data_IF_498301210080
#
_entry.id   IF_498301210080
#
_cell.length_a   1.000
_cell.length_b   1.000
_cell.length_c   1.000
_cell.angle_alpha   90.00
_cell.angle_beta   90.00
_cell.angle_gamma   90.00
#
_symmetry.space_group_name_H-M   'P 1'
#
loop_
_entity.id
_entity.type
_entity.pdbx_description
1 polymer ?
#
# COMPACT_ATOMS: atom_id res chain seq x y z
N UNK A 1 -16.49 -17.20 -15.23
CA UNK A 1 -16.19 -17.44 -13.96
C UNK A 1 -15.30 -16.49 -14.10
N UNK A 2 -15.05 -14.94 -14.07
CA UNK A 2 -14.59 -14.05 -14.03
C UNK A 2 -13.17 -14.44 -13.01
N UNK A 3 -12.07 -14.46 -12.93
CA UNK A 3 -10.95 -14.81 -11.96
C UNK A 3 -10.61 -13.66 -11.35
N UNK A 4 -10.66 -13.46 -10.03
CA UNK A 4 -10.45 -12.05 -8.97
C UNK A 4 -9.18 -11.70 -9.76
N UNK A 5 -9.07 -10.08 -9.72
CA UNK A 5 -8.12 -9.87 -9.60
C UNK A 5 -7.14 -8.60 -8.77
N UNK A 6 -6.04 -9.02 -8.78
CA UNK A 6 -5.66 -7.79 -7.24
C UNK A 6 -4.09 -7.21 -8.06
N UNK A 7 -4.04 -5.78 -7.97
CA UNK A 7 -2.70 -5.15 -8.73
C UNK A 7 -1.75 -5.03 -7.11
N UNK A 8 -0.87 -5.60 -7.60
CA UNK A 8 0.22 -5.43 -6.96
C UNK A 8 1.39 -4.12 -6.66
N UNK A 9 2.35 -4.20 -5.45
CA UNK A 9 3.64 -3.43 -6.13
C UNK A 9 4.73 -4.10 -6.10
N UNK A 10 5.84 -3.42 -6.75
CA UNK A 10 7.68 -4.01 -6.61
C UNK A 10 8.35 -2.99 -6.90
N UNK A 11 9.31 -2.97 -6.65
CA UNK A 11 10.59 -2.32 -6.16
C UNK A 11 11.08 -1.52 -7.39
N UNK A 12 11.79 -0.23 -7.47
CA UNK A 12 12.96 0.13 -7.29
C UNK A 12 13.48 0.51 -6.05
N UNK A 13 14.54 0.05 -5.61
CA UNK A 13 15.27 0.62 -4.28
C UNK A 13 15.22 2.31 -4.57
N UNK A 14 14.82 3.04 -3.62
CA UNK A 14 15.08 4.40 -3.66
C UNK A 14 16.09 4.28 -2.41
N UNK A 15 17.49 4.61 -2.12
CA UNK A 15 18.22 4.47 -1.61
C UNK A 15 18.28 6.02 -1.28
N UNK A 16 17.81 6.54 0.15
CA UNK A 16 17.73 7.79 0.32
C UNK A 16 19.34 8.22 0.83
N UNK A 17 20.06 8.68 0.03
CA UNK A 17 21.36 8.76 0.16
C UNK A 17 21.26 10.11 1.07
N UNK A 18 22.04 10.43 2.16
CA UNK A 18 22.03 11.91 2.60
C UNK A 18 23.34 12.32 1.63
N UNK A 19 23.12 13.38 1.30
CA UNK A 19 24.21 14.05 0.74
C UNK A 19 25.22 14.30 1.81
N UNK A 20 26.59 13.35 1.66
CA UNK A 20 27.65 14.23 1.86
C UNK A 20 28.80 13.66 0.82
N UNK A 21 28.92 14.33 0.15
CA UNK A 21 30.18 14.52 -1.54
C UNK A 21 30.66 13.63 -1.61
N UNK A 22 30.46 13.38 -3.42
CA UNK A 22 30.45 11.99 -3.81
C UNK A 22 29.70 11.78 -5.52
N UNK A 23 30.24 12.45 -6.59
CA UNK A 23 30.14 12.49 -7.76
C UNK A 23 29.70 11.42 -8.29
N UNK A 24 28.52 10.98 -8.32
CA UNK A 24 28.49 9.53 -9.39
C UNK A 24 26.92 10.37 -10.36
N UNK A 25 27.18 10.22 -11.38
CA UNK A 25 25.35 10.80 -12.45
C UNK A 25 24.78 9.53 -12.20
N UNK A 26 23.58 9.94 -12.01
CA UNK A 26 22.07 9.16 -12.33
C UNK A 26 22.27 9.08 -13.82
N UNK A 27 21.84 8.14 -14.03
CA UNK A 27 21.42 7.62 -15.55
C UNK A 27 19.66 7.71 -15.63
N UNK A 28 19.64 8.73 -17.07
CA UNK A 28 18.52 9.29 -17.15
C UNK A 28 17.56 8.04 -17.57
N UNK A 29 16.15 7.95 -17.29
CA UNK A 29 15.39 6.58 -17.32
C UNK A 29 14.52 6.94 -18.84
N UNK A 30 14.87 5.39 -19.29
CA UNK A 30 14.32 6.11 -21.09
C UNK A 30 12.89 5.91 -21.59
N UNK A 31 13.03 6.91 -22.19
CA UNK A 31 11.28 7.30 -22.53
C UNK A 31 10.71 5.93 -22.45
N UNK A 32 8.86 6.22 -22.29
CA UNK A 32 8.12 5.42 -22.05
C UNK A 32 7.83 4.93 -24.09
N UNK A 33 8.02 3.86 -24.14
CA UNK A 33 7.50 3.52 -25.31
C UNK A 33 6.07 3.36 -25.78
N UNK A 34 5.76 3.38 -27.31
CA UNK A 34 4.47 4.41 -27.84
C UNK A 34 3.40 2.95 -27.29
N UNK A 35 2.38 3.20 -26.68
CA UNK A 35 1.48 2.21 -26.27
C UNK A 35 0.61 2.40 -27.83
N UNK A 36 0.93 1.26 -28.80
CA UNK A 36 0.44 0.71 -29.80
C UNK A 36 -1.32 0.50 -29.70
N UNK A 37 -2.20 1.64 -30.41
CA UNK A 37 -3.73 1.30 -30.50
C UNK A 37 -4.12 -0.12 -31.09
N UNK A 38 -4.69 -0.74 -29.70
CA UNK A 38 -5.33 -2.21 -30.54
C UNK A 38 -6.67 -1.81 -30.70
N UNK A 39 -6.34 -1.57 -32.43
CA UNK A 39 -8.06 -1.18 -32.94
C UNK A 39 -8.53 -2.92 -33.24
N UNK A 40 -9.57 -3.37 -32.59
CA UNK A 40 -10.14 -4.49 -32.85
C UNK A 40 -11.09 -5.24 -31.12
N UNK A 41 -12.65 -4.64 -32.10
CA UNK A 41 -13.53 -5.74 -31.12
C UNK A 41 -13.21 -7.13 -31.39
N UNK A 42 -13.13 -7.45 -30.02
CA UNK A 42 -12.94 -9.03 -29.84
C UNK A 42 -14.50 -8.92 -29.71
N UNK A 43 -14.62 -10.43 -30.32
CA UNK A 43 -16.10 -11.12 -30.24
C UNK A 43 -16.66 -11.38 -28.35
N UNK A 44 -17.65 -10.90 -28.32
CA UNK A 44 -18.39 -11.07 -26.97
C UNK A 44 -18.73 -12.63 -26.75
N UNK A 45 -18.32 -13.67 -25.40
CA UNK A 45 -18.32 -14.77 -25.20
C UNK A 45 -19.54 -14.97 -24.95
N UNK A 46 -20.45 -14.57 -25.35
CA UNK A 46 -22.10 -15.35 -25.25
C UNK A 46 -22.72 -15.37 -23.43
N UNK A 47 -21.45 -15.10 -22.70
CA UNK A 47 -22.07 -15.29 -21.09
C UNK A 47 -23.23 -13.92 -20.43
N UNK A 48 -23.83 -14.38 -19.92
CA UNK A 48 -24.43 -12.80 -19.60
C UNK A 48 -23.66 -12.02 -18.41
N UNK A 49 -23.02 -10.62 -18.71
CA UNK A 49 -22.55 -9.84 -18.29
C UNK A 49 -23.10 -9.62 -17.02
N UNK A 50 -22.86 -9.71 -15.82
CA UNK A 50 -22.91 -9.29 -14.59
C UNK A 50 -22.37 -8.34 -14.23
N UNK A 51 -23.11 -6.94 -14.82
CA UNK A 51 -23.12 -5.41 -14.39
C UNK A 51 -22.79 -5.20 -13.23
N UNK A 52 -21.96 -4.63 -12.28
CA UNK A 52 -21.28 -3.72 -12.62
C UNK A 52 -20.02 -4.30 -12.60
N UNK A 53 -18.67 -4.15 -12.77
CA UNK A 53 -17.16 -4.81 -12.00
C UNK A 53 -17.17 -3.83 -10.85
N UNK A 54 -16.78 -4.39 -9.63
CA UNK A 54 -16.83 -4.06 -8.41
C UNK A 54 -15.53 -3.61 -7.81
N UNK A 55 -15.04 -2.57 -7.78
CA UNK A 55 -13.68 -1.71 -7.54
C UNK A 55 -13.66 -1.19 -6.28
N UNK A 56 -12.99 -1.99 -5.64
CA UNK A 56 -12.72 -1.69 -3.90
C UNK A 56 -11.53 -0.77 -3.37
N UNK A 57 -11.82 0.45 -2.90
CA UNK A 57 -10.53 1.30 -2.28
C UNK A 57 -10.44 0.88 -0.60
N UNK A 58 -9.03 1.15 0.21
CA UNK A 58 -9.27 1.48 1.56
C UNK A 58 -9.62 3.04 1.56
N UNK A 59 -9.61 3.44 2.81
CA UNK A 59 -10.11 4.78 3.40
C UNK A 59 -8.68 6.00 3.13
N UNK A 60 -7.43 5.91 2.89
CA UNK A 60 -7.10 6.75 2.18
C UNK A 60 -7.06 7.19 0.88
N UNK A 61 -6.26 8.06 0.62
CA UNK A 61 -5.45 8.61 -0.10
C UNK A 61 -5.58 8.43 -2.05
N UNK A 62 -4.41 7.21 -1.73
CA UNK A 62 -3.94 6.64 -2.74
C UNK A 62 -4.42 5.96 -3.27
N UNK A 63 -4.97 5.00 -2.31
CA UNK A 63 -6.33 3.58 -2.71
C UNK A 63 -7.50 4.46 -3.35
N UNK A 64 -7.93 5.62 -2.89
CA UNK A 64 -9.16 6.81 -3.93
C UNK A 64 -8.45 6.91 -5.64
N UNK A 65 -7.57 7.07 -5.22
CA UNK A 65 -6.48 8.04 -6.49
C UNK A 65 -6.86 6.67 -7.13
N UNK A 66 -5.45 5.49 -7.15
CA UNK A 66 -5.51 4.09 -7.67
C UNK A 66 -7.19 4.00 -8.26
N UNK A 67 -7.96 3.60 -7.41
CA UNK A 67 -9.66 3.20 -7.54
C UNK A 67 -10.16 3.87 -8.71
N UNK A 68 -9.80 4.92 -8.57
CA UNK A 68 -10.52 5.83 -10.02
C UNK A 68 -9.74 5.79 -10.74
N UNK A 69 -8.48 5.76 -10.75
CA UNK A 69 -7.80 5.37 -12.41
C UNK A 69 -8.08 4.36 -13.07
N UNK A 70 -8.02 3.11 -11.96
CA UNK A 70 -9.09 1.68 -12.37
C UNK A 70 -10.22 1.90 -13.40
N UNK A 71 -10.91 2.51 -12.59
CA UNK A 71 -12.63 2.88 -13.19
C UNK A 71 -12.32 3.47 -14.31
N UNK A 72 -11.57 4.73 -14.40
CA UNK A 72 -11.57 5.85 -15.56
C UNK A 72 -11.13 4.77 -16.88
N UNK A 73 -9.95 3.37 -16.69
CA UNK A 73 -9.14 2.69 -17.16
C UNK A 73 -10.53 1.91 -17.94
N UNK A 74 -11.26 1.35 -17.24
CA UNK A 74 -12.36 0.04 -17.34
C UNK A 74 -13.25 0.83 -18.12
N UNK A 75 -13.61 2.28 -17.67
CA UNK A 75 -14.86 2.61 -18.71
C UNK A 75 -14.47 2.73 -19.42
N UNK A 76 -13.53 3.31 -20.13
CA UNK A 76 -12.79 3.45 -20.99
C UNK A 76 -12.53 2.81 -22.60
N UNK A 77 -12.93 1.64 -21.69
CA UNK A 77 -12.97 0.19 -22.20
C UNK A 77 -13.76 -0.53 -22.71
N UNK A 78 -15.27 0.16 -22.53
CA UNK A 78 -16.57 -0.13 -22.62
C UNK A 78 -17.30 -0.80 -21.48
N UNK A 79 -16.56 -0.80 -20.47
CA UNK A 79 -17.04 -1.78 -18.53
C UNK A 79 -17.86 -0.78 -18.35
N UNK A 80 -18.73 -1.40 -17.65
CA UNK A 80 -19.16 -0.69 -16.23
C UNK A 80 -18.83 -0.95 -15.05
N UNK A 81 -18.47 0.11 -13.92
CA UNK A 81 -17.73 -0.35 -13.01
C UNK A 81 -18.46 0.55 -11.70
N UNK A 82 -18.21 -0.09 -10.80
CA UNK A 82 -18.58 0.64 -9.27
C UNK A 82 -17.75 0.48 -8.62
N UNK A 83 -17.59 1.91 -7.93
CA UNK A 83 -16.33 2.23 -7.16
C UNK A 83 -17.15 1.90 -5.23
N UNK A 84 -16.10 1.32 -4.56
CA UNK A 84 -17.01 1.04 -3.39
C UNK A 84 -15.47 1.45 -2.41
N UNK A 85 -15.65 2.35 -2.09
CA UNK A 85 -14.42 3.52 -1.72
C UNK A 85 -14.78 3.71 -0.19
N UNK A 86 -13.51 3.35 0.98
CA UNK A 86 -13.42 3.88 2.16
C UNK A 86 -13.87 2.34 3.00
N UNK A 87 -12.99 1.06 2.71
CA UNK A 87 -13.11 0.49 3.20
C UNK A 87 -11.83 0.22 4.71
N UNK A 88 -11.80 -0.25 5.31
CA UNK A 88 -10.71 -1.11 6.18
C UNK A 88 -10.05 -1.95 5.14
N UNK A 89 -9.02 -2.49 5.33
CA UNK A 89 -8.01 -3.40 4.97
C UNK A 89 -8.59 -4.77 5.24
N UNK A 90 -8.99 -4.63 6.72
CA UNK A 90 -9.92 -6.55 6.29
C UNK A 90 -10.95 -6.77 5.98
N UNK A 91 -12.08 -5.30 6.06
CA UNK A 91 -13.31 -5.58 5.36
C UNK A 91 -13.28 -5.70 3.76
N UNK A 92 -12.12 -5.10 3.01
CA UNK A 92 -11.56 -4.84 1.77
C UNK A 92 -10.95 -6.26 1.36
N UNK A 93 -10.42 -6.90 2.54
CA UNK A 93 -10.10 -8.46 2.05
C UNK A 93 -11.43 -9.24 2.23
N UNK A 94 -11.95 -9.49 3.21
CA UNK A 94 -13.10 -10.09 3.30
C UNK A 94 -14.20 -10.23 1.94
N UNK A 95 -14.42 -8.84 1.35
CA UNK A 95 -15.04 -8.74 0.38
C UNK A 95 -14.67 -9.13 -0.72
N UNK A 96 -13.17 -9.29 -0.98
CA UNK A 96 -12.22 -10.03 -1.99
C UNK A 96 -12.75 -11.52 -2.44
N UNK A 97 -12.06 -11.97 -1.04
CA UNK A 97 -12.48 -13.14 -0.47
C UNK A 97 -13.66 -14.46 -0.94
N UNK A 98 -14.52 -13.15 -0.75
CA UNK A 98 -15.94 -13.70 -0.66
C UNK A 98 -16.89 -13.18 -1.91
N UNK A 99 -16.08 -12.42 -3.23
CA UNK A 99 -16.35 -11.93 -4.29
C UNK A 99 -17.21 -10.84 -4.12
N UNK A 100 -17.66 -10.30 -3.30
CA UNK A 100 -18.78 -8.35 -3.32
C UNK A 100 -17.57 -7.42 -4.15
N UNK A 101 -15.93 -7.84 -4.19
CA UNK A 101 -15.28 -7.25 -4.90
C UNK A 101 -14.92 -7.99 -5.92
N UNK A 102 -14.29 -7.12 -7.15
CA UNK A 102 -13.66 -7.78 -8.32
C UNK A 102 -12.27 -7.55 -8.28
N UNK A 103 -12.25 -6.36 -7.93
CA UNK A 103 -11.22 -5.25 -8.38
C UNK A 103 -10.39 -4.64 -6.92
N UNK A 104 -9.05 -4.78 -7.01
CA UNK A 104 -8.96 -3.95 -5.79
C UNK A 104 -7.23 -3.33 -5.36
N UNK A 105 -6.65 -2.31 -5.75
CA UNK A 105 -5.15 -2.37 -4.87
C UNK A 105 -4.91 -3.16 -3.87
N UNK A 106 -4.09 -3.56 -3.90
CA UNK A 106 -2.93 -4.62 -2.68
C UNK A 106 -1.75 -4.50 -2.51
N UNK A 107 -1.04 -4.60 -0.69
CA UNK A 107 0.31 -4.06 -0.65
C UNK A 107 0.54 -5.27 -0.24
N UNK A 108 1.86 -6.06 -0.65
CA UNK A 108 1.94 -7.38 -0.74
C UNK A 108 2.85 -7.79 0.68
N UNK A 109 2.94 -6.87 1.80
CA UNK A 109 3.22 -6.62 2.86
C UNK A 109 1.82 -6.66 4.09
N UNK A 110 0.97 -5.99 3.56
CA UNK A 110 -0.50 -6.16 3.96
C UNK A 110 -1.10 -7.80 3.67
N UNK A 111 -0.95 -8.36 2.88
CA UNK A 111 -1.07 -9.64 2.42
C UNK A 111 -0.50 -10.77 3.66
N UNK A 112 0.86 -10.43 3.18
CA UNK A 112 1.89 -11.37 4.19
C UNK A 112 1.77 -11.51 5.42
N UNK A 113 1.98 -9.92 6.15
CA UNK A 113 1.71 -9.92 7.49
C UNK A 113 0.21 -9.93 8.33
N UNK A 114 -0.37 -9.14 7.57
CA UNK A 114 -1.79 -8.99 7.89
C UNK A 114 -2.77 -9.99 7.93
N UNK A 115 -2.94 -10.57 6.91
CA UNK A 115 -4.02 -11.27 6.46
C UNK A 115 -3.57 -12.95 6.34
N UNK A 116 -2.09 -13.13 6.62
CA UNK A 116 -1.93 -14.60 6.80
C UNK A 116 -1.08 -14.98 7.73
N UNK A 117 -0.51 -13.71 8.93
CA UNK A 117 0.20 -13.60 10.14
C UNK A 117 1.74 -14.30 9.69
N UNK A 118 2.12 -14.04 8.41
CA UNK A 118 3.78 -14.66 8.62
C UNK A 118 4.34 -13.22 8.66
N UNK A 119 5.57 -13.50 9.47
CA UNK A 119 6.59 -12.60 10.01
C UNK A 119 7.77 -12.35 8.58
N UNK A 120 7.81 -11.37 8.48
CA UNK A 120 9.10 -10.74 7.38
C UNK A 120 9.99 -11.43 7.61
N UNK A 121 11.40 -11.61 6.60
CA UNK A 121 12.54 -12.54 7.18
C UNK A 121 13.58 -12.23 6.09
N UNK A 122 13.08 -10.33 5.55
CA UNK A 122 14.10 -9.48 5.02
C UNK A 122 14.12 -10.24 3.76
N UNK A 123 12.63 -10.22 2.93
CA UNK A 123 12.55 -10.69 1.72
C UNK A 123 12.74 -9.54 0.67
N UNK A 124 13.36 -9.64 -0.60
CA UNK A 124 13.51 -8.45 -1.34
C UNK A 124 12.10 -8.68 -2.05
N UNK A 125 12.20 -6.95 -2.49
CA UNK A 125 10.39 -6.79 -3.16
C UNK A 125 9.71 -8.00 -4.22
N UNK A 126 10.86 -8.44 -4.51
CA UNK A 126 10.18 -9.43 -5.83
C UNK A 126 10.08 -10.80 -5.16
N UNK A 127 10.89 -10.63 -4.12
CA UNK A 127 10.53 -12.39 -3.70
C UNK A 127 9.48 -12.35 -2.41
N UNK A 128 8.97 -11.02 -2.23
CA UNK A 128 7.57 -10.73 -1.58
C UNK A 128 6.64 -10.75 -2.24
N UNK A 129 6.36 -10.11 -3.27
CA UNK A 129 5.79 -10.30 -4.52
C UNK A 129 5.42 -11.90 -4.88
N UNK A 130 6.53 -12.59 -5.50
CA UNK A 130 5.74 -13.95 -5.70
C UNK A 130 5.48 -14.95 -4.39
N UNK A 131 5.57 -14.57 -3.34
CA UNK A 131 5.36 -15.46 -2.05
C UNK A 131 4.20 -15.19 -1.82
N UNK A 132 3.59 -13.75 -1.59
CA UNK A 132 2.49 -12.93 -1.87
C UNK A 132 1.19 -13.72 -3.05
N UNK A 133 1.92 -13.51 -4.40
CA UNK A 133 0.77 -13.76 -5.47
C UNK A 133 1.03 -15.31 -5.23
N UNK A 134 1.54 -16.08 -4.82
CA UNK A 134 1.39 -18.00 -4.85
C UNK A 134 0.61 -18.19 -3.87
N UNK A 135 0.69 -17.37 -2.69
CA UNK A 135 -0.83 -17.44 -1.57
C UNK A 135 -1.80 -17.26 -2.00
N UNK A 136 -2.04 -16.04 -2.42
CA UNK A 136 -2.91 -15.59 -2.88
C UNK A 136 -3.86 -16.54 -3.93
N UNK A 137 -3.06 -17.01 -5.01
CA UNK A 137 -3.40 -17.85 -5.61
C UNK A 137 -4.09 -19.32 -5.73
N UNK A 138 -4.02 -19.65 -4.42
CA UNK A 138 -4.56 -20.94 -3.50
C UNK A 138 -5.76 -20.40 -3.32
N UNK A 139 -5.99 -18.98 -2.87
CA UNK A 139 -7.36 -18.77 -2.83
C UNK A 139 -8.18 -17.89 -3.90
N UNK A 140 -7.89 -18.37 -5.22
CA UNK A 140 -8.46 -17.89 -6.26
C UNK A 140 -8.23 -16.25 -6.71
N UNK A 141 -7.09 -15.60 -6.15
CA UNK A 141 -7.16 -14.17 -6.45
C UNK A 141 -6.06 -14.48 -6.95
N UNK A 142 -5.98 -13.34 -7.94
CA UNK A 142 -4.50 -13.08 -9.12
C UNK A 142 -4.59 -11.28 -8.76
N UNK A 143 -2.79 -11.76 -8.52
CA UNK A 143 -2.19 -10.66 -8.49
C UNK A 143 -1.60 -9.78 -9.62
N UNK A 144 -1.69 -8.53 -10.72
CA UNK A 144 -1.68 -8.51 -11.63
C UNK A 144 0.18 -8.15 -12.03
N UNK A 145 0.32 -7.08 -13.00
CA UNK A 145 1.72 -6.24 -12.79
C UNK A 145 2.08 -5.48 -11.43
N UNK A 146 2.72 -5.14 -11.14
CA UNK A 146 3.02 -4.47 -9.59
C UNK A 146 3.33 -2.65 -10.32
N UNK A 147 2.65 -1.69 -9.56
CA UNK A 147 3.23 -0.66 -9.63
C UNK A 147 4.87 -0.52 -8.93
N UNK A 148 5.04 0.65 -9.51
CA UNK A 148 6.52 0.91 -9.20
C UNK A 148 7.00 1.64 -8.14
N UNK A 149 6.09 1.72 -7.10
CA UNK A 149 6.79 2.57 -5.85
C UNK A 149 6.69 1.44 -4.17
N UNK A 150 7.38 1.74 -3.29
CA UNK A 150 7.63 1.35 -1.92
C UNK A 150 6.63 2.29 -1.35
N UNK A 151 5.66 2.13 -0.79
CA UNK A 151 4.63 3.17 -0.28
C UNK A 151 4.66 2.29 1.78
N UNK A 152 5.95 2.20 2.10
CA UNK A 152 5.96 1.97 3.50
C UNK A 152 5.78 2.63 4.36
N UNK A 153 5.97 2.64 6.04
CA UNK A 153 6.02 3.68 6.99
C UNK A 153 7.08 4.27 6.99
N UNK A 154 6.59 5.60 7.45
CA UNK A 154 7.51 6.34 8.02
C UNK A 154 6.92 7.76 9.12
N UNK A 155 7.53 7.89 10.09
CA UNK A 155 7.87 8.96 10.92
C UNK A 155 7.88 10.44 10.57
N UNK A 156 7.05 10.74 9.91
CA UNK A 156 7.59 12.47 9.49
C UNK A 156 7.39 13.29 10.88
N UNK A 157 8.47 14.17 10.74
CA UNK A 157 8.14 15.20 11.75
C UNK A 157 8.97 16.18 11.06
N UNK A 158 8.48 17.86 11.58
CA UNK A 158 8.73 19.05 10.78
C UNK A 158 10.51 19.04 11.00
N UNK A 159 11.37 20.32 10.22
CA UNK A 159 12.76 20.11 10.33
C UNK A 159 13.02 20.81 11.69
N UNK A 160 12.02 22.23 11.44
CA UNK A 160 12.23 22.76 13.07
C UNK A 160 12.20 21.96 14.05
N UNK A 161 11.07 20.69 14.64
CA UNK A 161 11.19 19.90 15.32
C UNK A 161 12.31 19.34 15.28
N UNK A 162 12.81 18.53 14.29
CA UNK A 162 14.21 17.65 14.72
C UNK A 162 15.33 18.57 15.11
N UNK A 163 15.43 20.25 14.38
CA UNK A 163 16.65 20.65 14.58
C UNK A 163 16.27 20.92 15.99
N UNK A 164 15.57 21.52 16.74
CA UNK A 164 15.55 21.75 18.27
C UNK A 164 15.15 20.80 19.10
N UNK A 165 14.85 19.70 18.84
CA UNK A 165 14.99 18.64 19.88
C UNK A 165 16.12 17.57 19.56
N UNK A 166 16.91 17.53 18.22
CA UNK A 166 17.64 16.74 17.89
C UNK A 166 16.81 15.03 17.30
N UNK A 167 16.32 15.20 16.81
CA UNK A 167 15.58 14.00 17.06
C UNK A 167 15.74 13.66 14.98
N UNK A 168 16.57 12.69 14.71
CA UNK A 168 17.23 11.85 13.43
C UNK A 168 16.58 11.11 13.01
N UNK A 169 16.41 10.14 13.98
CA UNK A 169 16.27 8.57 14.14
C UNK A 169 14.96 8.57 14.90
N UNK A 170 14.20 7.35 14.63
CA UNK A 170 13.33 6.73 15.17
C UNK A 170 13.59 5.98 16.94
N UNK A 171 14.80 5.76 16.78
CA UNK A 171 15.75 5.98 18.59
C UNK A 171 15.06 7.05 19.38
N UNK A 172 16.05 8.23 18.37
CA UNK A 172 16.05 9.93 18.95
C UNK A 172 14.41 9.69 19.42
N UNK A 173 13.69 9.45 18.42
CA UNK A 173 12.36 9.98 18.50
C UNK A 173 11.82 9.04 19.59
N UNK A 174 11.59 8.17 20.07
CA UNK A 174 11.44 6.98 21.31
C UNK A 174 11.85 7.36 22.51
N UNK A 175 13.31 7.99 22.17
CA UNK A 175 13.36 8.84 23.70
C UNK A 175 13.31 10.23 23.70
N UNK A 176 13.00 10.79 22.60
CA UNK A 176 11.94 12.06 23.18
C UNK A 176 10.53 11.67 23.45
N UNK A 177 9.89 10.59 22.75
CA UNK A 177 8.41 10.50 23.58
C UNK A 177 8.77 10.03 25.36
N UNK A 178 9.48 9.49 25.43
CA UNK A 178 9.99 8.68 26.65
C UNK A 178 10.21 10.19 27.55
N UNK A 179 11.15 11.10 27.41
CA UNK A 179 11.56 12.00 27.98
C UNK A 179 10.06 13.56 28.21
N UNK A 180 9.34 12.90 27.90
CA UNK A 180 7.60 13.73 27.60
C UNK A 180 6.75 12.80 28.10
N UNK A 181 7.08 11.46 29.25
CA UNK A 181 6.14 10.59 29.37
C UNK A 181 5.26 10.21 28.42
N UNK A 182 5.62 10.19 27.51
CA UNK A 182 4.49 9.74 26.09
C UNK A 182 3.87 10.98 25.91
N UNK A 183 3.40 12.32 26.63
CA UNK A 183 2.89 13.18 25.99
C UNK A 183 3.14 14.17 25.07
N UNK A 184 3.81 13.48 23.54
CA UNK A 184 4.04 14.00 22.26
C UNK A 184 2.87 13.89 21.60
N UNK A 185 2.38 15.04 20.49
CA UNK A 185 0.93 14.72 19.99
C UNK A 185 1.46 14.17 18.72
N UNK A 186 0.60 13.26 17.91
CA UNK A 186 0.45 12.17 17.34
C UNK A 186 -0.29 12.30 16.01
N UNK A 187 -0.03 12.51 15.11
CA UNK A 187 -1.32 12.11 14.08
C UNK A 187 -1.03 10.92 13.45
N UNK A 188 -1.76 10.09 13.40
CA UNK A 188 -2.34 9.14 12.70
C UNK A 188 -2.93 8.67 11.70
N UNK A 189 -2.77 8.42 10.41
CA UNK A 189 -4.37 7.40 9.86
C UNK A 189 -4.54 6.36 10.34
N UNK A 190 -5.69 6.04 10.12
CA UNK A 190 -6.77 4.65 11.07
C UNK A 190 -6.22 3.20 10.93
N UNK A 191 -5.46 3.24 9.89
CA UNK A 191 -4.84 2.15 9.19
C UNK A 191 -3.06 1.56 10.29
N UNK A 192 -2.35 2.90 10.10
CA UNK A 192 -1.16 2.86 11.25
C UNK A 192 -1.80 2.73 12.23
N UNK A 193 -2.49 3.12 13.10
CA UNK A 193 -3.11 3.05 14.50
C UNK A 193 -3.76 1.50 14.77
N UNK A 194 -4.81 1.35 14.05
CA UNK A 194 -5.35 -0.11 13.77
C UNK A 194 -4.20 -1.43 13.77
N UNK A 195 -3.19 -1.40 12.83
CA UNK A 195 -2.55 -2.65 12.78
C UNK A 195 -1.51 -3.12 13.94
N UNK A 196 -1.18 -4.56 13.68
CA UNK A 196 -0.41 -4.85 14.90
C UNK A 196 1.29 -4.18 14.54
N UNK A 197 1.73 -4.50 13.56
CA UNK A 197 2.66 -3.47 12.91
C UNK A 197 2.79 -2.09 12.37
N UNK A 198 1.94 -1.66 12.80
CA UNK A 198 1.52 0.07 12.95
C UNK A 198 2.48 0.60 14.55
N UNK A 199 1.49 2.02 15.07
CA UNK A 199 1.62 2.56 16.25
C UNK A 199 1.91 1.51 17.43
N UNK A 200 0.95 0.55 17.38
CA UNK A 200 1.88 -0.87 18.49
C UNK A 200 2.99 -1.14 18.36
N UNK A 201 3.03 -1.85 17.42
CA UNK A 201 4.64 -2.53 16.77
C UNK A 201 5.43 -1.68 16.83
N UNK A 202 5.40 -0.29 16.05
CA UNK A 202 6.42 0.89 16.78
C UNK A 202 6.81 0.75 18.09
N UNK A 203 5.70 1.16 18.73
CA UNK A 203 6.12 1.17 20.38
C UNK A 203 6.33 0.40 21.32
N UNK A 204 6.04 -0.86 20.74
CA UNK A 204 7.07 -2.38 21.15
C UNK A 204 8.32 -2.30 20.75
N UNK A 205 8.97 -2.26 19.42
CA UNK A 205 9.84 -2.26 19.46
C UNK A 205 10.91 -1.71 19.63
N UNK A 206 10.70 -0.10 19.70
CA UNK A 206 11.57 1.01 20.21
C UNK A 206 11.62 1.32 21.54
N UNK A 207 10.48 0.81 22.64
CA UNK A 207 10.20 0.90 23.73
C UNK A 207 9.72 2.62 24.35
N UNK A 208 8.56 2.70 23.34
CA UNK A 208 8.40 3.60 24.24
C UNK A 208 6.76 3.93 24.27
N UNK A 209 5.67 4.48 24.95
CA UNK A 209 4.08 4.68 24.66
C UNK A 209 3.89 6.27 24.72
N UNK A 210 2.77 6.52 23.91
CA UNK A 210 1.83 7.19 23.84
C UNK A 210 0.95 7.30 25.06
N UNK A 211 0.55 8.23 25.34
CA UNK A 211 -0.08 8.37 26.16
C UNK A 211 -1.75 8.83 25.24
N UNK A 212 -2.90 8.07 25.54
CA UNK A 212 -3.79 8.16 24.48
C UNK A 212 -4.45 9.14 25.00
N UNK A 213 -4.79 10.10 25.11
CA UNK A 213 -5.28 11.97 24.72
C UNK A 213 -3.93 12.51 23.60
N UNK A 214 -3.26 11.52 23.61
CA UNK A 214 -2.00 12.57 22.75
C UNK A 214 -2.21 11.58 21.31
N UNK A 215 -2.70 10.70 21.00
CA UNK A 215 -3.10 10.04 19.33
C UNK A 215 -4.05 10.54 19.06
N UNK A 216 -4.01 10.96 18.10
CA UNK A 216 -5.35 11.87 16.98
C UNK A 216 -4.83 10.77 15.74
N UNK A 217 -6.40 10.18 15.47
CA UNK A 217 -6.48 9.68 14.34
C UNK A 217 -7.93 10.34 13.12
#
# INVERSE_FOLDING_TARGET
>A
MFKKILVGVLLISLSVFVFAGGKQEAEEPAAPKKVEEISGEAPGTGVPYKAPISIGTKNFTEQFLVGSLMAILLEERGYDVELKTGMSSTVLREAMENGSLDLCMEYTGTQWLSYTGHAFEGESPKEMYKKTSESDAKKGLIWLDPIWCNNTYAIAITAEFSEKNNVKTLSDFAEYVKSKEGEVKFASDFEFYARPDGILGLQMHYGFAFKPNYVTT
#
